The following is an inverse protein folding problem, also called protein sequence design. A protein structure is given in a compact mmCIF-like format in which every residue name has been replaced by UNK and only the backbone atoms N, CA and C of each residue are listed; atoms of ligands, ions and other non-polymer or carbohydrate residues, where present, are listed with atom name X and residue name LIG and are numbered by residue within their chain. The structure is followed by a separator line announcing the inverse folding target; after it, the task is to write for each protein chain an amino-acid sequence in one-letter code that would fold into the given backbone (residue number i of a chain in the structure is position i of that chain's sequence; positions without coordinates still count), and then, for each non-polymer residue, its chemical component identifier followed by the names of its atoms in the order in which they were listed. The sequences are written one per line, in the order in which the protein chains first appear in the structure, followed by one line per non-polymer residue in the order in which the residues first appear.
data_IF_023068453505
#
_entry.id   IF_023068453505
#
_cell.length_a   1.000
_cell.length_b   1.000
_cell.length_c   1.000
_cell.angle_alpha   90.00
_cell.angle_beta   90.00
_cell.angle_gamma   90.00
#
_symmetry.space_group_name_H-M   'P 1'
#
loop_
_entity.id
_entity.type
_entity.pdbx_description
1 polymer ?
#
# COMPACT_ATOMS: atom_id res chain seq x y z
N UNK A 1 -50.20 -11.74 -20.57
CA UNK A 1 -49.60 -11.34 -21.91
C UNK A 1 -49.33 -9.71 -22.34
N UNK A 2 -48.36 -9.34 -21.47
CA UNK A 2 -48.61 -7.64 -21.48
C UNK A 2 -46.90 -7.68 -20.85
N UNK A 3 -45.69 -7.59 -20.53
CA UNK A 3 -44.27 -6.86 -20.56
C UNK A 3 -44.59 -5.74 -19.72
N UNK A 4 -43.99 -5.67 -19.01
CA UNK A 4 -43.87 -4.64 -18.30
C UNK A 4 -42.30 -3.98 -18.40
N UNK A 5 -41.40 -4.30 -19.29
CA UNK A 5 -40.18 -3.49 -19.34
C UNK A 5 -39.79 -2.41 -19.05
N UNK A 6 -39.49 -1.23 -17.61
CA UNK A 6 -39.38 -0.23 -17.65
C UNK A 6 -38.20 0.27 -16.32
N UNK A 7 -37.37 -0.27 -16.49
CA UNK A 7 -36.72 -0.03 -15.54
C UNK A 7 -35.38 1.16 -15.40
N UNK A 8 -36.07 2.42 -15.42
CA UNK A 8 -35.27 3.15 -15.68
C UNK A 8 -33.66 3.37 -14.85
N UNK A 9 -33.28 3.26 -15.80
CA UNK A 9 -31.53 3.01 -14.76
C UNK A 9 -31.60 4.58 -14.70
N UNK A 10 -31.58 5.24 -13.36
CA UNK A 10 -31.01 6.52 -12.55
C UNK A 10 -29.83 6.51 -12.73
N UNK A 11 -29.03 6.77 -13.90
CA UNK A 11 -27.86 7.66 -13.73
C UNK A 11 -27.89 8.64 -12.50
N UNK A 12 -27.81 8.52 -11.62
CA UNK A 12 -27.01 9.57 -11.00
C UNK A 12 -25.73 10.62 -11.49
N UNK A 13 -26.13 11.64 -11.91
CA UNK A 13 -24.87 12.29 -12.64
C UNK A 13 -23.97 12.76 -11.04
N UNK A 14 -22.98 12.19 -10.64
CA UNK A 14 -22.37 12.74 -9.39
C UNK A 14 -21.98 14.03 -9.56
N UNK A 15 -22.47 15.21 -8.28
CA UNK A 15 -22.16 16.62 -8.55
C UNK A 15 -20.94 16.50 -8.91
N UNK A 16 -20.39 17.26 -10.29
CA UNK A 16 -18.81 18.25 -10.19
C UNK A 16 -17.93 18.65 -9.13
N UNK A 17 -18.40 18.81 -8.27
CA UNK A 17 -17.80 18.96 -6.66
C UNK A 17 -16.72 17.78 -6.12
N UNK A 18 -17.23 16.50 -6.60
CA UNK A 18 -16.49 15.17 -6.51
C UNK A 18 -15.03 15.09 -6.75
N UNK A 19 -14.61 16.50 -7.36
CA UNK A 19 -13.27 16.49 -8.03
C UNK A 19 -11.98 16.29 -7.17
N UNK A 20 -11.23 14.94 -7.48
CA UNK A 20 -10.07 14.79 -6.79
C UNK A 20 -9.91 14.34 -5.41
N UNK A 21 -10.50 13.48 -5.12
CA UNK A 21 -9.78 12.55 -4.22
C UNK A 21 -8.37 12.24 -5.38
N UNK A 22 -7.63 12.04 -4.71
CA UNK A 22 -6.33 11.06 -5.51
C UNK A 22 -6.90 9.85 -5.40
N UNK A 23 -6.70 9.12 -6.25
CA UNK A 23 -7.32 7.46 -6.90
C UNK A 23 -6.21 6.96 -5.30
N UNK A 24 -6.61 6.10 -4.48
CA UNK A 24 -6.33 5.30 -3.30
C UNK A 24 -4.69 4.70 -3.36
N UNK A 25 -4.03 5.03 -2.54
CA UNK A 25 -2.49 4.94 -2.24
C UNK A 25 -1.93 4.79 -0.91
N UNK A 26 -1.07 3.85 -1.10
CA UNK A 26 -0.17 3.44 0.30
C UNK A 26 -0.13 5.14 1.44
N UNK A 27 -0.25 5.33 2.52
CA UNK A 27 -0.53 7.02 3.03
C UNK A 27 -1.53 7.04 3.05
N UNK A 28 -2.36 6.54 2.47
CA UNK A 28 -3.84 7.31 2.22
C UNK A 28 -5.00 6.52 2.56
N UNK A 29 -4.55 5.63 3.03
CA UNK A 29 -6.09 4.39 3.04
C UNK A 29 -6.80 4.11 4.74
N UNK A 30 -5.62 4.52 5.30
CA UNK A 30 -5.69 4.55 7.06
C UNK A 30 -6.31 6.05 7.96
N UNK A 31 -6.96 6.36 8.31
CA UNK A 31 -7.27 7.89 9.01
C UNK A 31 -6.24 7.37 10.37
N UNK A 32 -4.85 8.21 9.67
CA UNK A 32 -4.10 8.18 10.64
C UNK A 32 -4.10 9.57 11.79
N UNK A 33 -4.53 9.53 13.17
CA UNK A 33 -4.40 10.38 13.74
C UNK A 33 -3.65 10.49 15.06
N UNK A 34 -3.15 11.57 15.39
CA UNK A 34 -2.37 11.86 16.19
C UNK A 34 -2.72 11.51 17.81
N UNK A 35 -1.70 11.06 18.58
CA UNK A 35 -2.35 10.82 19.83
C UNK A 35 -1.80 12.34 20.52
N UNK A 36 -2.48 12.73 21.29
CA UNK A 36 -2.21 14.15 21.96
C UNK A 36 -1.03 13.57 22.84
N UNK A 37 -1.14 12.77 23.94
CA UNK A 37 -0.65 12.41 25.02
C UNK A 37 1.03 11.52 24.64
N UNK A 38 0.93 10.74 23.81
CA UNK A 38 2.48 10.41 23.63
C UNK A 38 3.02 10.57 22.27
N UNK A 39 2.22 10.89 21.30
CA UNK A 39 2.43 12.17 20.63
C UNK A 39 2.80 11.10 18.98
N UNK A 40 2.58 9.77 19.10
CA UNK A 40 2.19 8.81 18.51
C UNK A 40 1.22 9.09 17.57
N UNK A 41 1.40 8.39 16.33
CA UNK A 41 -0.02 8.14 15.18
C UNK A 41 -0.37 6.96 15.50
N UNK A 42 -1.53 6.95 15.36
CA UNK A 42 -2.29 5.50 15.36
C UNK A 42 -3.33 5.71 14.05
N UNK A 43 -4.03 4.37 14.16
CA UNK A 43 -5.14 4.06 12.69
C UNK A 43 -5.78 2.63 12.94
N UNK A 44 -7.08 2.60 12.85
CA UNK A 44 -7.90 1.89 13.60
C UNK A 44 -7.65 1.07 12.03
N UNK A 45 -7.55 -0.75 11.98
CA UNK A 45 -7.91 -1.65 11.11
C UNK A 45 -7.96 -3.27 11.54
N UNK A 46 -8.60 -4.03 10.89
CA UNK A 46 -9.02 -5.52 11.50
C UNK A 46 -9.27 -5.30 13.01
N UNK A 47 -9.83 -4.67 13.55
CA UNK A 47 -10.00 -4.88 14.85
C UNK A 47 -9.11 -4.77 16.17
N UNK A 48 -8.16 -3.52 15.28
CA UNK A 48 -7.09 -3.42 16.47
C UNK A 48 -6.76 -1.63 15.87
N UNK A 49 -6.00 -1.01 17.00
CA UNK A 49 -5.34 -0.37 16.90
C UNK A 49 -3.71 -0.37 16.47
N UNK A 50 -3.21 0.29 15.10
CA UNK A 50 -1.96 0.74 14.95
C UNK A 50 -1.28 1.65 15.28
N UNK A 51 -0.32 1.39 15.67
CA UNK A 51 0.39 2.78 16.19
C UNK A 51 2.06 2.65 14.88
N UNK A 52 2.53 3.96 14.85
CA UNK A 52 3.40 4.62 14.60
C UNK A 52 4.36 5.60 14.99
N UNK A 53 5.90 5.47 15.88
CA UNK A 53 6.17 6.28 17.14
C UNK A 53 7.15 6.90 16.14
N UNK A 54 7.80 8.50 16.42
CA UNK A 54 9.35 8.56 15.78
C UNK A 54 10.40 8.90 16.64
N UNK A 55 11.17 7.64 16.28
CA UNK A 55 12.25 7.95 17.63
C UNK A 55 13.73 8.67 16.88
N UNK A 56 14.20 9.23 18.36
CA UNK A 56 15.27 10.25 18.11
C UNK A 56 16.56 9.18 17.93
N UNK A 57 17.68 9.81 17.49
CA UNK A 57 18.73 9.05 17.73
C UNK A 57 18.72 8.56 18.99
N UNK A 58 18.98 8.93 20.23
CA UNK A 58 19.31 8.13 21.78
C UNK A 58 18.30 7.02 21.61
N UNK A 59 17.20 7.89 21.63
CA UNK A 59 16.14 6.37 21.97
C UNK A 59 16.02 4.99 20.54
N UNK A 60 16.56 5.00 19.71
CA UNK A 60 16.97 4.83 18.69
C UNK A 60 18.07 3.70 19.10
N UNK A 61 18.81 4.33 19.48
CA UNK A 61 20.09 3.36 19.97
C UNK A 61 19.81 2.67 21.43
N UNK A 62 18.70 3.24 22.19
CA UNK A 62 18.79 2.29 23.48
C UNK A 62 17.52 1.15 22.99
N UNK A 63 16.66 1.03 21.90
CA UNK A 63 16.36 0.01 21.26
C UNK A 63 16.72 -0.89 20.44
N UNK A 64 18.49 -0.32 20.11
CA UNK A 64 19.33 -1.16 19.24
C UNK A 64 18.67 -0.96 17.38
N UNK A 65 18.11 0.03 17.11
CA UNK A 65 17.70 0.16 16.05
C UNK A 65 17.95 1.55 15.87
N UNK A 66 17.49 1.95 14.45
CA UNK A 66 17.79 3.32 13.85
C UNK A 66 17.21 4.18 13.85
N UNK A 67 17.27 5.92 14.35
CA UNK A 67 16.36 6.85 14.07
C UNK A 67 15.40 6.67 13.26
N UNK A 68 14.31 7.28 13.22
CA UNK A 68 13.31 7.87 12.27
C UNK A 68 11.42 6.89 12.81
N UNK A 69 10.98 6.82 12.21
CA UNK A 69 9.34 6.55 12.67
C UNK A 69 9.48 4.79 12.23
N UNK A 70 8.89 3.78 13.42
CA UNK A 70 8.78 2.82 13.46
C UNK A 70 7.31 2.55 13.75
N UNK A 71 6.99 1.30 13.53
CA UNK A 71 5.53 0.58 13.73
C UNK A 71 5.99 0.16 15.04
N UNK A 72 4.59 0.54 15.66
CA UNK A 72 4.30 -0.66 17.41
C UNK A 72 3.64 -2.21 16.35
N UNK A 73 4.26 -2.91 17.33
CA UNK A 73 3.38 -4.37 17.31
C UNK A 73 3.23 -4.54 18.27
N UNK A 74 1.50 -4.30 18.67
CA UNK A 74 0.77 -5.54 19.87
C UNK A 74 1.02 -6.30 19.99
N UNK A 75 1.89 -7.32 20.71
CA UNK A 75 1.75 -9.19 20.44
C UNK A 75 0.85 -9.16 21.29
N UNK A 76 0.09 -10.52 21.37
CA UNK A 76 -0.53 -10.77 21.84
C UNK A 76 -0.87 -10.77 23.46
N UNK A 77 0.22 -10.57 24.10
CA UNK A 77 0.47 -10.57 25.34
C UNK A 77 0.33 -8.98 25.82
N UNK A 78 0.16 -7.85 25.01
CA UNK A 78 0.20 -6.62 25.43
C UNK A 78 1.30 -6.08 25.14
N UNK A 79 2.34 -7.07 24.75
CA UNK A 79 3.89 -6.41 25.29
C UNK A 79 3.92 -5.13 23.77
N UNK A 80 4.47 -4.30 23.98
CA UNK A 80 4.60 -2.78 22.98
C UNK A 80 6.31 -3.35 22.73
N UNK A 81 6.20 -3.92 21.91
CA UNK A 81 7.82 -3.66 20.94
C UNK A 81 7.74 -2.66 19.87
N UNK A 82 9.22 -1.90 19.87
CA UNK A 82 9.63 -1.59 18.65
C UNK A 82 9.83 -2.30 17.71
N UNK A 83 8.69 -2.14 16.99
CA UNK A 83 8.61 -2.93 15.57
C UNK A 83 9.63 -2.34 14.52
N UNK A 84 9.56 -2.58 13.43
CA UNK A 84 10.43 -2.37 11.88
C UNK A 84 10.34 -0.58 11.73
N UNK A 85 11.66 -0.32 11.55
CA UNK A 85 11.59 1.15 10.49
C UNK A 85 10.79 1.49 9.33
N UNK A 86 9.64 2.27 9.62
CA UNK A 86 8.82 2.23 8.26
C UNK A 86 9.21 3.46 7.30
N UNK A 87 9.87 4.31 8.21
CA UNK A 87 10.82 5.89 7.54
C UNK A 87 11.09 6.52 8.05
N UNK A 88 11.69 8.00 7.10
CA UNK A 88 12.82 8.56 8.08
C UNK A 88 11.77 10.06 7.73
N UNK A 89 10.30 10.14 7.11
CA UNK A 89 9.59 10.77 6.52
C UNK A 89 7.91 10.65 7.18
N UNK A 90 7.32 11.68 7.79
CA UNK A 90 5.86 10.96 7.87
C UNK A 90 5.30 10.58 6.88
N UNK A 91 5.49 10.79 5.90
CA UNK A 91 4.53 10.36 4.38
C UNK A 91 5.36 9.38 4.35
N UNK A 92 6.24 9.08 4.44
CA UNK A 92 6.64 7.37 4.21
C UNK A 92 6.79 6.36 5.03
N UNK A 93 6.61 7.00 6.57
CA UNK A 93 5.54 6.32 7.12
C UNK A 93 4.92 5.24 6.80
N UNK A 94 3.08 6.55 6.81
CA UNK A 94 2.45 5.80 6.74
C UNK A 94 2.29 5.29 5.09
N UNK A 95 3.18 5.21 4.38
CA UNK A 95 2.80 4.45 3.12
C UNK A 95 3.43 2.93 3.21
N UNK A 96 4.91 3.07 4.20
CA UNK A 96 5.39 1.52 4.25
C UNK A 96 4.57 1.13 5.50
N UNK A 97 3.53 1.72 6.64
CA UNK A 97 2.99 0.89 7.78
C UNK A 97 1.64 0.43 7.00
N UNK A 98 1.29 1.27 6.49
CA UNK A 98 -0.40 0.53 5.42
C UNK A 98 0.19 -0.42 4.63
N UNK A 99 1.49 -0.19 4.22
CA UNK A 99 1.78 -1.68 3.33
C UNK A 99 2.07 -2.67 4.15
N UNK A 100 2.58 -2.84 5.37
CA UNK A 100 2.73 -3.67 6.59
C UNK A 100 1.53 -4.22 6.96
N UNK A 101 0.40 -3.45 7.02
CA UNK A 101 -1.17 -3.60 8.15
C UNK A 101 -1.81 -3.96 6.82
N UNK A 102 -1.58 -3.87 5.77
CA UNK A 102 -2.34 -4.04 4.35
C UNK A 102 -2.46 -5.74 3.96
N UNK A 103 -0.44 -5.66 3.35
CA UNK A 103 -0.32 -6.74 2.27
C UNK A 103 -0.57 -7.77 3.37
N UNK A 104 -0.48 -8.92 2.80
CA UNK A 104 -0.41 -10.20 3.12
C UNK A 104 1.15 -10.59 3.56
N UNK A 105 1.42 -10.78 4.83
CA UNK A 105 2.91 -11.23 5.73
C UNK A 105 3.24 -11.40 4.89
N UNK A 106 3.26 -13.12 3.56
CA UNK A 106 3.72 -13.10 3.11
C UNK A 106 4.75 -12.34 1.83
N UNK A 107 4.01 -11.50 0.98
CA UNK A 107 4.35 -10.28 0.20
C UNK A 107 6.00 -9.39 0.95
N UNK A 108 5.42 -9.27 2.28
CA UNK A 108 6.37 -8.46 3.03
C UNK A 108 7.42 -8.93 3.87
N UNK A 109 6.89 -10.49 3.79
CA UNK A 109 8.56 -10.98 4.72
C UNK A 109 9.30 -11.73 3.49
N UNK A 110 8.76 -12.35 2.48
CA UNK A 110 9.16 -12.76 1.21
C UNK A 110 9.73 -12.61 0.08
N UNK A 111 8.93 -10.94 -0.34
CA UNK A 111 9.18 -10.21 -0.61
C UNK A 111 9.66 -8.33 -0.08
N UNK A 112 11.09 -8.45 0.40
CA UNK A 112 11.34 -6.98 0.68
C UNK A 112 11.73 -6.35 -0.46
N UNK A 113 11.72 -6.96 -1.71
CA UNK A 113 10.95 -5.58 -2.76
C UNK A 113 10.12 -4.92 -2.92
N UNK A 114 8.95 -5.81 -2.24
CA UNK A 114 7.23 -4.74 -2.16
C UNK A 114 7.88 -3.72 -1.32
N UNK A 115 8.95 -3.96 0.09
CA UNK A 115 8.38 -2.98 1.00
C UNK A 115 9.61 -1.64 0.54
N UNK A 116 10.91 -2.63 -0.49
CA UNK A 116 11.71 -1.41 -0.99
C UNK A 116 10.95 -0.55 -2.12
N UNK A 117 10.46 -1.11 -2.77
CA UNK A 117 9.43 -0.67 -3.93
C UNK A 117 8.63 0.80 -3.09
N UNK A 118 7.80 0.21 -2.57
CA UNK A 118 7.03 1.33 -1.31
C UNK A 118 7.47 2.14 -0.77
N UNK A 119 8.79 2.23 -0.64
CA UNK A 119 9.88 3.03 0.31
C UNK A 119 10.14 4.33 -0.76
N UNK A 120 9.82 3.94 -2.02
CA UNK A 120 10.51 4.98 -3.48
C UNK A 120 11.44 4.30 -3.71
N UNK A 121 11.99 3.34 -3.59
CA UNK A 121 13.46 3.14 -4.06
C UNK A 121 12.99 2.27 -5.28
N UNK A 122 13.92 2.07 -6.77
CA UNK A 122 14.14 0.86 -7.68
C UNK A 122 14.59 -0.28 -6.82
N UNK A 123 13.89 -1.27 -7.52
CA UNK A 123 14.07 -2.71 -7.39
C UNK A 123 14.38 -3.43 -8.56
N UNK A 124 15.39 -4.30 -8.50
CA UNK A 124 16.02 -4.84 -9.67
C UNK A 124 15.06 -6.28 -9.94
N UNK A 125 14.39 -6.45 -10.83
CA UNK A 125 13.69 -7.55 -11.05
C UNK A 125 13.79 -8.30 -12.42
N UNK A 126 13.63 -9.36 -12.39
CA UNK A 126 13.88 -10.34 -13.92
C UNK A 126 14.08 -9.47 -15.06
N UNK A 127 12.89 -9.25 -15.19
CA UNK A 127 12.40 -8.17 -16.63
C UNK A 127 13.09 -6.81 -16.66
N UNK A 128 13.80 -6.72 -15.84
CA UNK A 128 13.78 -5.03 -15.38
C UNK A 128 13.70 -4.14 -13.77
N UNK A 129 13.52 -3.40 -13.51
CA UNK A 129 13.54 -2.94 -12.99
C UNK A 129 12.16 -2.10 -12.64
N UNK A 130 11.51 -1.86 -11.20
CA UNK A 130 10.40 -1.69 -10.29
C UNK A 130 10.57 -0.90 -10.05
N UNK A 131 9.61 0.69 -9.82
CA UNK A 131 9.59 1.44 -9.45
C UNK A 131 8.04 2.16 -9.06
N UNK A 132 8.18 2.65 -8.17
CA UNK A 132 6.99 3.39 -7.50
C UNK A 132 7.03 5.22 -8.37
N UNK A 133 6.00 5.32 -9.35
CA UNK A 133 5.55 6.34 -10.00
C UNK A 133 5.05 7.53 -8.87
N UNK A 134 5.90 8.41 -8.73
CA UNK A 134 4.96 9.34 -7.72
C UNK A 134 4.05 10.18 -8.42
N UNK A 135 4.08 9.83 -9.78
CA UNK A 135 2.92 10.93 -10.03
C UNK A 135 1.43 9.91 -10.34
N UNK A 136 1.29 8.52 -10.01
CA UNK A 136 0.26 7.83 -10.19
C UNK A 136 0.12 6.85 -9.32
N UNK A 137 -0.94 6.10 -8.70
CA UNK A 137 -1.07 5.46 -7.92
C UNK A 137 -0.53 4.21 -8.02
N UNK A 138 0.78 3.66 -8.53
CA UNK A 138 1.26 2.69 -9.36
C UNK A 138 3.11 2.33 -9.38
N UNK A 139 3.36 0.88 -9.60
CA UNK A 139 4.40 0.85 -9.74
C UNK A 139 5.12 0.79 -11.31
N UNK A 140 5.68 1.34 -11.92
CA UNK A 140 6.46 1.40 -13.11
C UNK A 140 7.54 -0.12 -13.40
N UNK A 141 7.25 -0.62 -14.18
CA UNK A 141 8.15 -1.79 -14.78
C UNK A 141 9.19 -1.62 -16.15
N UNK A 142 10.33 -1.20 -15.70
CA UNK A 142 11.12 -0.64 -16.90
C UNK A 142 12.03 -1.74 -17.53
N UNK A 143 12.83 -1.58 -18.67
CA UNK A 143 13.01 -2.46 -19.50
C UNK A 143 14.29 -1.66 -20.29
N UNK A 144 15.42 -1.69 -20.12
CA UNK A 144 16.26 -0.91 -21.24
C UNK A 144 15.19 0.67 -20.93
N UNK A 145 14.99 1.07 -20.57
CA UNK A 145 14.55 2.25 -20.55
C UNK A 145 13.08 2.76 -20.82
N UNK A 146 12.06 1.81 -21.27
CA UNK A 146 10.97 1.87 -21.76
C UNK A 146 10.14 1.26 -20.79
N UNK A 147 8.90 1.94 -20.59
CA UNK A 147 8.06 0.95 -19.68
C UNK A 147 7.21 0.53 -20.01
N UNK A 148 7.58 -1.01 -19.54
CA UNK A 148 6.88 -1.99 -20.32
C UNK A 148 5.36 -2.77 -19.47
N UNK A 149 5.56 -2.69 -18.02
CA UNK A 149 4.01 -2.73 -17.80
C UNK A 149 4.17 -1.60 -16.49
N UNK A 150 2.94 -1.46 -15.81
CA UNK A 150 2.11 -0.75 -14.79
C UNK A 150 1.71 -1.77 -13.67
N UNK A 151 1.90 -1.96 -12.57
CA UNK A 151 1.66 -2.78 -11.41
C UNK A 151 0.78 -1.97 -10.71
N UNK A 152 -0.59 -2.46 -10.38
CA UNK A 152 -1.52 -1.42 -9.46
C UNK A 152 -2.07 -2.30 -8.34
N UNK A 153 -1.87 -1.52 -6.99
CA UNK A 153 -3.01 -2.01 -6.21
C UNK A 153 -4.37 -1.73 -6.01
N UNK A 154 -4.88 -2.61 -5.74
CA UNK A 154 -6.41 -2.45 -6.30
C UNK A 154 -7.40 -2.89 -4.27
N UNK A 155 -7.21 -1.55 -3.78
CA UNK A 155 -7.72 -2.02 -2.48
C UNK A 155 -9.22 -2.07 -2.38
N UNK A 156 -9.39 -3.07 -1.69
CA UNK A 156 -10.86 -3.74 -1.29
C UNK A 156 -11.57 -2.83 0.33
N UNK A 157 -12.58 -2.59 0.25
CA UNK A 157 -13.15 -2.47 2.11
C UNK A 157 -13.98 -3.18 2.21
N UNK A 158 -13.84 -3.94 3.41
CA UNK A 158 -15.84 -4.55 4.47
C UNK A 158 -15.08 -4.02 5.63
N UNK A 159 -16.23 -3.30 6.48
CA UNK A 159 -16.36 -4.31 8.05
C UNK A 159 -15.24 -3.14 9.04
N UNK A 160 -14.66 -2.11 8.20
CA UNK A 160 -13.41 -1.42 8.88
C UNK A 160 -12.30 -2.10 8.72
N UNK A 161 -12.21 -2.94 8.07
CA UNK A 161 -10.79 -3.37 7.04
C UNK A 161 -10.48 -3.47 5.51
N UNK A 162 -9.53 -3.26 5.48
CA UNK A 162 -8.96 -2.79 3.71
C UNK A 162 -7.82 -4.37 3.80
N UNK A 163 -8.30 -4.69 2.44
CA UNK A 163 -7.38 -5.68 1.82
C UNK A 163 -6.72 -5.03 0.36
N UNK A 164 -5.79 -6.03 0.04
CA UNK A 164 -5.72 -5.58 -1.26
C UNK A 164 -5.09 -6.46 -2.24
N UNK A 165 -5.19 -6.42 -3.79
CA UNK A 165 -5.44 -7.19 -4.70
C UNK A 165 -4.31 -6.09 -5.56
N UNK A 166 -3.70 -7.08 -6.23
CA UNK A 166 -2.75 -6.86 -7.39
C UNK A 166 -3.05 -6.90 -8.99
N UNK A 167 -2.84 -6.20 -9.83
CA UNK A 167 -3.01 -5.82 -11.28
C UNK A 167 -1.29 -5.49 -11.76
N UNK A 168 -1.65 -5.79 -13.45
CA UNK A 168 -0.36 -5.54 -14.02
C UNK A 168 -0.80 -5.19 -15.18
N UNK A 169 -0.52 -3.90 -15.75
CA UNK A 169 -1.19 -3.67 -17.36
C UNK A 169 -0.08 -3.35 -17.95
N UNK A 170 -0.03 -3.46 -19.70
CA UNK A 170 0.79 -3.29 -20.47
C UNK A 170 0.45 -1.32 -20.70
N UNK A 171 1.62 -0.72 -21.30
CA UNK A 171 1.36 0.74 -21.53
C UNK A 171 0.19 1.45 -22.28
N UNK A 172 -0.80 0.19 -22.85
CA UNK A 172 -2.19 0.24 -23.85
C UNK A 172 -3.02 0.31 -22.34
N UNK A 173 -3.30 -0.19 -21.51
CA UNK A 173 -3.67 -0.49 -20.76
C UNK A 173 -4.40 -2.23 -20.42
N UNK A 174 -4.31 -2.78 -21.32
CA UNK A 174 -4.16 -4.30 -21.82
C UNK A 174 -4.22 -4.86 -20.06
N UNK A 175 -4.62 -5.76 -19.51
CA UNK A 175 -4.35 -6.42 -17.99
C UNK A 175 -3.96 -7.78 -18.91
N UNK A 176 -2.46 -7.63 -17.49
CA UNK A 176 -1.64 -8.43 -18.21
C UNK A 176 -1.30 -9.96 -17.39
N UNK A 177 -1.62 -9.54 -15.89
CA UNK A 177 -1.75 -10.55 -14.99
C UNK A 177 -2.56 -10.06 -13.48
N UNK A 178 -2.69 -10.51 -12.59
CA UNK A 178 -3.65 -10.08 -11.83
C UNK A 178 -3.57 -11.50 -10.37
N UNK A 179 -3.62 -10.97 -9.25
CA UNK A 179 -3.63 -11.83 -7.90
C UNK A 179 -3.68 -11.26 -7.14
N UNK A 180 -3.79 -12.02 -5.41
CA UNK A 180 -4.07 -11.69 -4.41
C UNK A 180 -2.72 -11.13 -3.71
N UNK A 181 -1.71 -11.22 -4.34
CA UNK A 181 -0.32 -11.27 -3.60
C UNK A 181 0.44 -10.39 -4.96
N UNK A 182 1.37 -9.81 -4.29
CA UNK A 182 1.99 -8.96 -5.03
C UNK A 182 3.18 -9.54 -6.09
N UNK A 183 3.53 -11.01 -5.10
CA UNK A 183 4.54 -11.87 -5.67
C UNK A 183 3.56 -12.63 -7.21
N UNK A 184 2.85 -12.93 -6.65
CA UNK A 184 1.89 -13.52 -7.56
C UNK A 184 1.68 -12.82 -8.99
N UNK A 185 1.08 -11.77 -8.84
CA UNK A 185 0.87 -10.84 -10.02
C UNK A 185 2.04 -10.84 -11.21
N UNK A 186 3.99 -10.58 -10.20
CA UNK A 186 4.65 -10.67 -11.15
C UNK A 186 5.24 -11.93 -11.68
N UNK A 187 4.88 -12.88 -10.73
CA UNK A 187 5.46 -14.36 -11.16
C UNK A 187 4.55 -14.41 -12.44
N UNK A 188 3.52 -14.08 -12.75
CA UNK A 188 2.48 -14.46 -13.39
C UNK A 188 2.69 -13.27 -14.60
N UNK A 189 2.94 -11.83 -14.74
CA UNK A 189 3.38 -11.03 -15.67
C UNK A 189 4.89 -11.59 -16.32
N UNK A 190 5.98 -12.67 -15.33
CA UNK A 190 7.09 -12.37 -16.04
C UNK A 190 6.51 -14.09 -17.43
N UNK A 191 5.75 -14.99 -16.74
CA UNK A 191 5.16 -15.49 -17.99
C UNK A 191 4.60 -14.97 -19.29
N UNK A 192 4.04 -13.63 -18.95
CA UNK A 192 3.38 -13.18 -20.09
C UNK A 192 4.14 -11.99 -20.75
N UNK A 193 5.07 -11.48 -20.49
CA UNK A 193 6.07 -10.93 -21.10
C UNK A 193 7.31 -11.71 -22.25
#
# INVERSE_FOLDING_TARGET
MTDHTGLDVLVVDEPASARQRPEPWFGNLLDWQRDPDTDMRCAWHGGRTRYITKLSRGDADAHKTRPGWHMWDDDRDGWHGIGPLVGTTLRTAYQLAEAWIICPYADMMAYPRLWLAVAGNRVAWELGTIAKDDQQPRFKLTRAGVTVASIEPVFLGRGGAVSVRWRAFDPAGTLLASGTRWAETLAELQTTL
#
